data_IF_092065809870
#
_entry.id   IF_092065809870
#
_cell.length_a   1.000
_cell.length_b   1.000
_cell.length_c   1.000
_cell.angle_alpha   90.00
_cell.angle_beta   90.00
_cell.angle_gamma   90.00
#
_symmetry.space_group_name_H-M   'P 1'
#
loop_
_entity.id
_entity.type
_entity.pdbx_description
1 polymer ?
#
# COMPACT_ATOMS: atom_id res chain seq x y z
N UNK A 1 30.02 5.31 8.64
CA UNK A 1 29.50 4.51 8.29
C UNK A 1 28.01 4.01 7.99
N UNK A 2 27.26 4.56 7.08
CA UNK A 2 25.46 4.32 6.99
C UNK A 2 25.30 3.76 7.68
N UNK A 3 23.67 3.60 9.11
CA UNK A 3 23.44 2.61 9.60
C UNK A 3 22.35 2.18 8.65
N UNK A 4 21.81 2.91 7.70
CA UNK A 4 20.65 1.84 6.71
C UNK A 4 21.56 0.88 5.78
N UNK A 5 22.75 1.02 5.54
CA UNK A 5 23.68 0.01 4.39
C UNK A 5 24.34 -0.97 5.48
N UNK A 6 24.40 -0.83 6.71
CA UNK A 6 24.71 -1.66 7.72
C UNK A 6 22.70 -2.84 7.56
N UNK A 7 21.98 -2.19 7.82
CA UNK A 7 20.71 -2.39 9.02
C UNK A 7 19.82 -3.09 7.61
N UNK A 8 19.96 -2.39 6.35
CA UNK A 8 18.83 -3.30 5.16
C UNK A 8 20.10 -4.14 4.05
N UNK A 9 21.32 -3.63 3.94
CA UNK A 9 21.96 -3.88 3.16
C UNK A 9 21.90 -3.16 2.00
N UNK A 10 23.14 -3.41 1.01
CA UNK A 10 23.08 -2.46 -0.24
C UNK A 10 22.93 -3.65 -1.38
N UNK A 11 21.28 -3.74 -1.46
CA UNK A 11 20.94 -4.55 -2.71
C UNK A 11 21.08 -4.17 -4.32
N UNK A 12 21.66 -4.17 -4.77
CA UNK A 12 22.20 -3.70 -6.17
C UNK A 12 20.86 -4.56 -7.25
N UNK A 13 19.91 -4.48 -6.89
CA UNK A 13 19.32 -5.23 -7.76
C UNK A 13 18.42 -4.71 -8.47
N UNK A 14 18.36 -4.61 -9.64
CA UNK A 14 17.48 -4.31 -10.57
C UNK A 14 16.04 -4.60 -10.32
N UNK A 15 15.07 -3.35 -10.14
CA UNK A 15 13.65 -4.23 -10.45
C UNK A 15 13.27 -3.75 -11.74
N UNK A 16 13.89 -4.93 -12.61
CA UNK A 16 13.72 -4.60 -13.92
C UNK A 16 12.35 -4.42 -14.40
N UNK A 17 11.29 -4.39 -14.24
CA UNK A 17 9.68 -4.36 -14.76
C UNK A 17 9.01 -3.04 -13.81
N UNK A 18 9.82 -2.42 -12.88
CA UNK A 18 9.12 -1.34 -12.46
C UNK A 18 9.75 0.21 -12.94
N UNK A 19 10.83 0.13 -13.16
CA UNK A 19 11.65 1.34 -13.65
C UNK A 19 11.58 1.48 -15.23
N UNK A 20 11.17 2.73 -15.98
CA UNK A 20 11.92 2.66 -17.28
C UNK A 20 12.71 2.11 -17.75
N UNK A 21 12.79 1.61 -18.99
CA UNK A 21 14.59 0.96 -19.12
C UNK A 21 15.24 2.26 -19.45
N UNK A 22 15.50 3.39 -19.62
CA UNK A 22 15.79 4.82 -19.14
C UNK A 22 16.74 4.57 -18.22
N UNK A 23 16.13 4.23 -17.04
CA UNK A 23 17.12 4.74 -15.93
C UNK A 23 17.14 3.15 -15.41
N UNK A 24 17.52 2.19 -15.78
CA UNK A 24 17.87 1.47 -15.43
C UNK A 24 19.51 0.88 -15.66
N UNK A 25 20.27 2.20 -14.87
CA UNK A 25 21.47 2.00 -14.82
C UNK A 25 22.61 1.25 -13.96
N UNK A 26 23.42 0.62 -14.14
CA UNK A 26 24.60 0.23 -12.87
C UNK A 26 24.21 0.76 -11.71
N UNK A 27 24.10 2.03 -11.85
CA UNK A 27 23.91 3.09 -10.10
C UNK A 27 22.64 3.09 -9.74
N UNK A 28 21.78 2.07 -9.89
CA UNK A 28 20.76 2.67 -8.98
C UNK A 28 20.64 1.99 -7.96
N UNK A 29 20.76 2.91 -7.07
CA UNK A 29 20.34 2.27 -5.14
C UNK A 29 19.00 1.92 -4.90
N UNK A 30 19.00 0.44 -4.50
CA UNK A 30 17.71 -0.05 -4.11
C UNK A 30 17.51 -0.10 -2.57
N UNK A 31 16.84 0.17 -2.16
CA UNK A 31 16.56 -0.43 -0.81
C UNK A 31 15.04 -1.30 -0.28
N UNK A 32 15.33 -2.18 -0.24
CA UNK A 32 13.89 -3.01 0.18
C UNK A 32 13.87 -3.65 1.88
N UNK A 33 12.78 -2.73 2.09
CA UNK A 33 12.42 -3.45 3.55
C UNK A 33 11.90 -4.70 3.58
N UNK A 34 11.86 -5.06 4.35
CA UNK A 34 11.58 -6.50 4.29
C UNK A 34 9.63 -6.46 4.73
N UNK A 35 9.06 -5.55 5.55
CA UNK A 35 8.07 -5.16 6.08
C UNK A 35 8.04 -3.48 6.14
N UNK A 36 6.76 -3.31 6.90
CA UNK A 36 6.38 -1.86 7.40
C UNK A 36 7.33 -2.04 9.11
N UNK A 37 7.25 -3.16 9.36
CA UNK A 37 7.95 -3.23 11.24
C UNK A 37 9.44 -2.72 10.90
N UNK A 38 10.10 -3.45 9.57
CA UNK A 38 11.73 -3.59 9.50
C UNK A 38 11.48 -1.94 9.16
N UNK A 39 10.58 -1.46 8.22
CA UNK A 39 10.99 0.42 8.10
C UNK A 39 10.97 0.81 9.55
N UNK A 40 9.58 0.81 10.36
CA UNK A 40 9.39 1.97 11.02
C UNK A 40 11.15 1.34 12.31
N UNK A 41 11.78 -0.28 11.92
CA UNK A 41 12.79 -0.52 13.50
C UNK A 41 13.90 0.60 13.14
N UNK A 42 14.43 0.51 11.50
CA UNK A 42 15.44 1.17 10.60
C UNK A 42 15.40 3.08 11.07
N UNK A 43 13.93 3.38 10.77
CA UNK A 43 14.05 4.81 11.01
C UNK A 43 14.20 5.35 12.75
N UNK A 44 13.83 4.30 13.52
CA UNK A 44 13.80 4.33 15.07
C UNK A 44 15.28 4.69 15.06
N UNK A 45 16.54 4.31 14.58
CA UNK A 45 18.02 4.27 14.35
C UNK A 45 18.53 5.52 13.70
N UNK A 46 17.68 6.01 13.20
CA UNK A 46 18.25 7.27 12.49
C UNK A 46 18.04 8.68 13.11
N UNK A 47 18.62 10.09 12.71
CA UNK A 47 18.39 11.18 12.89
C UNK A 47 18.26 11.81 11.83
N UNK A 48 17.14 12.67 11.62
CA UNK A 48 16.73 13.92 10.76
C UNK A 48 17.75 14.87 10.99
N UNK A 49 18.72 15.28 9.99
CA UNK A 49 19.42 16.35 10.02
C UNK A 49 18.59 17.54 9.79
N UNK A 50 18.48 18.69 10.90
CA UNK A 50 18.17 19.91 10.60
C UNK A 50 16.46 19.71 11.52
N UNK A 51 16.60 18.76 12.20
CA UNK A 51 15.03 18.95 12.93
C UNK A 51 15.72 18.67 14.65
N UNK A 52 15.11 19.14 15.32
CA UNK A 52 15.42 18.67 16.46
C UNK A 52 15.27 17.39 16.99
N UNK A 53 15.88 16.55 17.93
CA UNK A 53 15.46 14.90 18.36
C UNK A 53 14.00 14.84 18.78
N UNK A 54 13.86 16.27 19.73
CA UNK A 54 12.46 15.89 20.52
C UNK A 54 11.36 16.07 19.01
N UNK A 55 11.79 16.57 18.10
CA UNK A 55 10.23 16.76 17.35
C UNK A 55 10.42 15.46 16.23
N UNK A 56 11.52 14.90 16.12
CA UNK A 56 11.58 13.42 15.41
C UNK A 56 11.13 12.52 16.17
N UNK A 57 11.66 12.27 17.65
CA UNK A 57 10.66 11.78 18.50
C UNK A 57 9.41 11.49 18.13
N UNK A 58 8.71 12.62 18.48
CA UNK A 58 7.10 12.89 18.23
C UNK A 58 6.74 12.51 16.92
N UNK A 59 7.10 12.47 16.02
CA UNK A 59 6.92 12.25 14.88
C UNK A 59 7.26 10.81 14.37
N UNK A 60 8.26 9.98 15.19
CA UNK A 60 8.29 8.85 15.18
C UNK A 60 7.30 7.99 15.79
N UNK A 61 6.52 8.61 16.94
CA UNK A 61 5.71 8.35 17.66
C UNK A 61 4.06 8.15 17.10
N UNK A 62 3.81 9.24 16.41
CA UNK A 62 2.93 9.12 15.41
C UNK A 62 2.77 7.86 13.96
N UNK A 63 3.44 7.89 13.77
CA UNK A 63 4.86 6.56 12.97
C UNK A 63 3.78 5.05 13.32
N UNK A 64 4.56 5.17 14.77
CA UNK A 64 4.71 3.85 15.42
C UNK A 64 3.66 3.30 15.73
N UNK A 65 2.98 4.56 16.32
CA UNK A 65 1.52 4.57 16.86
C UNK A 65 -0.03 4.12 15.60
N UNK A 66 0.67 3.84 14.27
CA UNK A 66 -0.46 4.33 13.25
C UNK A 66 -1.43 5.58 13.13
N UNK A 67 -0.58 6.64 13.87
CA UNK A 67 -1.98 8.07 13.63
C UNK A 67 -1.66 8.56 12.53
N UNK A 68 -3.19 8.26 12.08
CA UNK A 68 -3.04 8.97 10.19
C UNK A 68 -3.61 10.35 10.50
N UNK A 69 -4.01 10.75 11.36
CA UNK A 69 -4.41 11.94 11.23
C UNK A 69 -5.89 12.25 10.64
N UNK A 70 -6.86 11.16 10.90
CA UNK A 70 -8.49 11.50 9.63
C UNK A 70 -8.86 10.10 10.51
N UNK A 71 -10.09 10.73 11.26
CA UNK A 71 -10.90 10.06 11.83
C UNK A 71 -11.72 8.86 11.30
N UNK A 72 -11.76 8.04 12.19
CA UNK A 72 -12.58 7.13 11.38
C UNK A 72 -13.78 7.26 10.92
N UNK A 73 -14.95 8.03 11.32
CA UNK A 73 -16.16 8.36 10.46
C UNK A 73 -16.02 9.09 9.22
N UNK A 74 -14.95 10.07 9.08
CA UNK A 74 -14.46 10.85 7.33
C UNK A 74 -13.97 9.26 6.85
N UNK A 75 -13.27 8.23 7.26
CA UNK A 75 -13.07 7.07 6.38
C UNK A 75 -14.28 6.12 5.90
N UNK A 76 -15.35 6.25 7.18
CA UNK A 76 -16.38 5.52 6.44
C UNK A 76 -17.33 6.19 5.57
N UNK A 77 -17.05 7.72 5.77
CA UNK A 77 -17.96 8.55 4.67
C UNK A 77 -17.34 8.30 3.70
N UNK A 78 -16.52 8.45 3.33
CA UNK A 78 -15.88 8.39 2.11
C UNK A 78 -16.09 6.74 1.52
N UNK A 79 -16.11 5.51 2.36
CA UNK A 79 -16.09 4.09 2.06
C UNK A 79 -17.76 4.06 1.53
N UNK A 80 -18.64 4.87 2.31
CA UNK A 80 -20.11 5.07 1.62
C UNK A 80 -20.22 5.75 0.16
N UNK A 81 -19.40 6.92 -0.19
CA UNK A 81 -19.09 7.71 -1.10
C UNK A 81 -18.98 6.83 -2.56
N UNK A 82 -17.91 5.92 -2.29
CA UNK A 82 -17.06 5.46 -2.92
C UNK A 82 -18.14 3.72 -3.27
N UNK A 83 -18.50 3.27 -2.77
CA UNK A 83 -19.71 2.10 -2.82
C UNK A 83 -20.77 2.63 -3.49
N UNK A 84 -21.26 3.92 -3.48
CA UNK A 84 -22.11 4.90 -3.88
C UNK A 84 -21.98 4.66 -5.30
N UNK A 85 -20.68 5.02 -5.83
CA UNK A 85 -20.64 5.36 -7.31
C UNK A 85 -20.57 4.24 -7.96
N UNK A 86 -19.52 2.88 -7.72
CA UNK A 86 -19.39 1.72 -7.88
C UNK A 86 -20.67 1.57 -8.31
N UNK A 87 -21.83 1.10 -6.93
CA UNK A 87 -22.99 0.66 -7.79
C UNK A 87 -23.85 1.52 -8.34
N UNK A 88 -23.56 3.42 -8.97
CA UNK A 88 -24.25 3.52 -9.81
C UNK A 88 -24.06 2.94 -11.01
N UNK A 89 -22.64 2.69 -10.73
CA UNK A 89 -22.19 2.39 -12.37
C UNK A 89 -22.44 1.05 -12.75
N UNK A 90 -23.01 0.22 -11.77
CA UNK A 90 -23.14 -0.98 -11.85
C UNK A 90 -22.01 -1.82 -12.33
N UNK A 91 -20.80 -1.74 -11.13
CA UNK A 91 -19.54 -2.29 -10.94
C UNK A 91 -19.99 -3.15 -9.93
N UNK A 92 -20.65 -3.33 -9.12
CA UNK A 92 -20.70 -3.75 -8.17
C UNK A 92 -22.41 -4.07 -7.75
N UNK A 93 -22.68 -5.48 -7.49
CA UNK A 93 -23.99 -5.37 -7.16
C UNK A 93 -24.38 -5.09 -5.69
N UNK A 94 -25.74 -4.88 -4.95
CA UNK A 94 -25.90 -4.46 -3.56
C UNK A 94 -25.58 -5.74 -3.09
N UNK A 95 -25.92 -7.41 -3.03
CA UNK A 95 -25.48 -8.09 -2.94
C UNK A 95 -24.50 -9.45 -3.24
N UNK A 96 -23.80 -9.54 -2.69
CA UNK A 96 -22.34 -10.89 -3.23
C UNK A 96 -23.52 -11.92 -2.93
N UNK A 97 -24.29 -13.05 -2.95
CA UNK A 97 -25.02 -13.75 -2.38
C UNK A 97 -23.51 -15.06 -2.50
N UNK A 98 -23.48 -15.48 -1.49
CA UNK A 98 -22.51 -16.60 -1.79
C UNK A 98 -23.46 -17.81 -2.10
N UNK A 99 -23.52 -18.55 -3.29
CA UNK A 99 -24.63 -19.92 -3.55
C UNK A 99 -23.72 -20.73 -2.98
N UNK A 100 -24.06 -21.43 -1.44
CA UNK A 100 -23.80 -22.88 -0.73
C UNK A 100 -24.51 -24.03 -1.50
N UNK A 101 -23.87 -24.72 -1.78
CA UNK A 101 -25.04 -26.20 -1.99
C UNK A 101 -24.54 -26.87 -0.78
N UNK A 102 -25.21 -27.43 -0.03
CA UNK A 102 -25.31 -28.53 0.99
C UNK A 102 -25.14 -30.03 0.59
N UNK A 103 -23.92 -30.67 1.05
CA UNK A 103 -23.45 -31.71 0.40
C UNK A 103 -23.11 -32.79 1.56
N UNK A 104 -22.95 -33.86 1.09
CA UNK A 104 -23.08 -35.09 2.59
C UNK A 104 -21.41 -35.09 3.20
N UNK A 105 -20.27 -34.74 1.63
CA UNK A 105 -19.26 -34.52 2.10
C UNK A 105 -18.43 -34.00 0.85
N UNK A 106 -17.31 -33.18 1.61
CA UNK A 106 -16.95 -32.63 0.54
C UNK A 106 -15.72 -31.78 1.33
N UNK A 107 -15.21 -30.72 0.08
CA UNK A 107 -14.08 -29.14 1.34
C UNK A 107 -15.51 -28.72 1.58
N UNK A 108 -15.49 -28.51 2.78
CA UNK A 108 -16.65 -27.64 3.61
C UNK A 108 -15.91 -26.31 3.77
N UNK A 109 -16.91 -25.00 4.01
CA UNK A 109 -16.82 -23.85 4.21
C UNK A 109 -16.99 -23.62 6.01
N UNK A 110 -17.72 -24.57 6.15
CA UNK A 110 -18.82 -25.40 7.56
C UNK A 110 -20.17 -25.85 7.69
N UNK A 111 -20.14 -26.16 8.54
CA UNK A 111 -21.48 -27.24 8.86
C UNK A 111 -22.51 -26.55 9.72
N UNK A 112 -23.79 -27.08 8.81
CA UNK A 112 -25.25 -26.40 9.17
C UNK A 112 -25.13 -27.14 10.73
N UNK A 113 -25.06 -26.73 11.58
CA UNK A 113 -25.34 -27.09 12.45
C UNK A 113 -27.02 -27.80 12.86
N UNK A 114 -27.54 -27.08 12.24
CA UNK A 114 -29.33 -27.25 12.59
C UNK A 114 -29.38 -28.22 11.72
N UNK A 115 -28.93 -28.69 10.56
CA UNK A 115 -29.09 -29.50 9.97
C UNK A 115 -28.74 -30.96 10.08
N UNK A 116 -27.14 -30.64 10.79
CA UNK A 116 -26.38 -31.91 11.44
C UNK A 116 -27.32 -32.01 12.84
N UNK A 117 -27.78 -31.85 13.30
CA UNK A 117 -29.01 -31.47 14.87
C UNK A 117 -29.67 -32.68 14.29
N UNK A 118 -30.10 -32.13 13.14
CA UNK A 118 -31.93 -33.13 12.89
C UNK A 118 -31.29 -33.94 11.93
N UNK A 119 -29.87 -34.70 11.88
CA UNK A 119 -29.36 -35.76 11.07
C UNK A 119 -29.48 -36.20 9.90
N UNK A 120 -29.98 -34.38 9.02
CA UNK A 120 -29.74 -34.36 7.68
C UNK A 120 -28.67 -34.40 7.12
N UNK A 121 -28.45 -35.56 5.57
CA UNK A 121 -27.27 -36.23 5.71
C UNK A 121 -26.43 -34.96 4.51
N UNK A 122 -27.30 -33.94 4.02
CA UNK A 122 -26.81 -33.10 3.16
C UNK A 122 -26.24 -31.41 4.53
N UNK A 123 -25.72 -31.79 5.13
CA UNK A 123 -25.24 -30.44 6.43
C UNK A 123 -24.20 -30.32 6.12
N UNK A 124 -23.08 -30.20 4.65
CA UNK A 124 -21.95 -29.87 5.24
C UNK A 124 -22.19 -28.47 3.88
N UNK A 125 -21.53 -27.08 4.28
CA UNK A 125 -21.92 -26.31 3.58
C UNK A 125 -20.25 -26.33 2.55
N UNK A 126 -20.46 -26.21 1.14
CA UNK A 126 -19.68 -26.10 0.26
C UNK A 126 -20.07 -25.07 -0.87
N UNK A 127 -19.19 -24.26 -1.37
CA UNK A 127 -19.21 -22.95 -1.99
C UNK A 127 -19.63 -23.58 -3.61
N UNK A 128 -20.56 -23.03 -4.21
CA UNK A 128 -21.26 -23.67 -5.13
C UNK A 128 -20.29 -23.70 -6.71
N UNK A 129 -19.00 -22.75 -6.64
CA UNK A 129 -17.83 -22.38 -7.51
C UNK A 129 -16.79 -22.69 -6.92
N UNK A 130 -15.95 -23.10 -7.05
CA UNK A 130 -14.45 -22.89 -6.17
C UNK A 130 -14.00 -21.62 -7.38
N UNK A 131 -14.09 -20.39 -6.89
CA UNK A 131 -13.50 -19.12 -7.36
C UNK A 131 -12.18 -19.65 -6.90
N UNK A 132 -11.07 -19.33 -8.17
CA UNK A 132 -9.99 -18.74 -7.76
C UNK A 132 -9.85 -17.35 -7.23
N UNK A 133 -9.16 -17.06 -6.52
CA UNK A 133 -9.15 -15.80 -6.14
C UNK A 133 -8.07 -15.35 -7.17
N UNK A 134 -8.28 -14.08 -7.63
CA UNK A 134 -7.28 -13.03 -8.37
C UNK A 134 -6.14 -12.49 -7.37
N UNK A 135 -5.07 -12.72 -7.88
CA UNK A 135 -4.10 -11.95 -7.05
C UNK A 135 -3.10 -10.66 -7.53
N UNK A 136 -3.43 -9.84 -7.13
CA UNK A 136 -2.70 -8.42 -8.24
C UNK A 136 -1.30 -8.16 -6.83
N UNK A 137 -0.61 -7.54 -7.36
CA UNK A 137 0.56 -6.59 -6.83
C UNK A 137 0.33 -5.32 -7.28
N UNK A 138 -0.18 -4.04 -6.13
CA UNK A 138 -0.11 -3.03 -6.42
C UNK A 138 0.51 -2.44 -5.84
N UNK A 139 1.54 -1.55 -6.81
CA UNK A 139 2.72 -0.29 -6.57
C UNK A 139 2.05 0.98 -5.83
N UNK A 140 2.38 1.96 -4.94
CA UNK A 140 2.21 3.07 -4.37
C UNK A 140 3.41 3.71 -4.46
N UNK A 141 2.92 4.63 -5.52
CA UNK A 141 4.02 5.59 -5.63
C UNK A 141 4.03 7.12 -4.52
N UNK A 142 5.28 7.01 -3.54
CA UNK A 142 4.64 7.96 -2.66
C UNK A 142 5.67 9.34 -2.94
N UNK A 143 5.89 9.49 -4.16
CA UNK A 143 6.98 10.13 -4.31
C UNK A 143 6.32 11.24 -5.14
N UNK A 144 5.58 12.84 -4.50
CA UNK A 144 5.15 13.57 -5.17
C UNK A 144 5.56 14.53 -4.62
N UNK A 145 5.66 15.82 -5.09
CA UNK A 145 5.61 17.29 -5.13
C UNK A 145 5.57 17.85 -3.89
N UNK A 146 6.70 18.89 -3.22
CA UNK A 146 6.28 19.51 -1.89
C UNK A 146 4.77 20.45 -2.11
N UNK A 147 4.86 20.72 -2.94
CA UNK A 147 3.15 21.47 -3.18
C UNK A 147 1.67 20.51 -2.95
N UNK A 148 1.87 19.46 -3.17
CA UNK A 148 0.73 18.21 -2.63
C UNK A 148 0.38 17.95 -1.49
N UNK A 149 -0.93 18.87 -1.01
CA UNK A 149 -1.39 18.95 0.53
C UNK A 149 -1.62 17.58 0.71
N UNK A 150 -1.35 17.60 2.16
CA UNK A 150 -1.75 16.39 3.04
C UNK A 150 -3.28 15.78 2.84
N UNK A 151 -4.45 16.44 2.68
CA UNK A 151 -5.08 16.40 2.65
C UNK A 151 -5.72 15.77 1.61
N UNK A 152 -5.31 16.26 0.32
CA UNK A 152 -5.12 15.44 -0.71
C UNK A 152 -4.71 13.73 -0.93
N UNK A 153 -3.28 13.60 -0.27
CA UNK A 153 -3.14 12.28 -0.23
C UNK A 153 -3.68 11.39 0.88
N UNK A 154 -4.53 12.06 1.96
CA UNK A 154 -5.40 10.89 2.54
C UNK A 154 -6.85 10.78 2.13
N UNK A 155 -7.44 11.58 1.31
CA UNK A 155 -8.35 11.44 0.57
C UNK A 155 -8.14 10.40 -0.70
N UNK A 156 -7.06 10.65 -1.21
CA UNK A 156 -6.62 9.13 -2.35
C UNK A 156 -6.63 8.19 -1.46
N UNK A 157 -5.59 7.98 -0.58
CA UNK A 157 -5.18 6.92 -0.09
C UNK A 157 -7.05 6.52 0.59
N UNK A 158 -7.55 6.82 1.56
CA UNK A 158 -8.97 6.50 1.90
C UNK A 158 -9.67 5.95 0.40
N UNK A 159 -10.30 6.85 -0.43
CA UNK A 159 -10.67 6.42 -1.65
C UNK A 159 -9.89 4.90 -2.40
N UNK A 160 -8.51 4.94 -2.36
CA UNK A 160 -8.18 3.69 -2.79
C UNK A 160 -8.54 2.16 -1.70
N UNK A 161 -8.13 2.69 -0.56
CA UNK A 161 -8.47 1.25 0.13
C UNK A 161 -10.04 1.20 -0.04
N UNK A 162 -10.66 2.26 0.03
CA UNK A 162 -12.27 1.77 -0.24
C UNK A 162 -12.74 1.14 -1.21
N UNK A 163 -12.14 1.34 -2.25
CA UNK A 163 -12.08 0.51 -3.64
C UNK A 163 -11.55 -0.23 -3.60
N UNK A 164 -10.39 -0.99 -3.09
CA UNK A 164 -9.41 -2.78 -2.86
C UNK A 164 -10.47 -3.49 -2.08
N UNK A 165 -10.84 -2.93 -0.76
CA UNK A 165 -12.07 -3.94 0.40
C UNK A 165 -13.02 -3.84 -0.95
N UNK A 166 -14.05 -3.04 -1.85
CA UNK A 166 -14.77 -3.45 -3.11
C UNK A 166 -14.75 -4.61 -3.72
N UNK A 167 -13.28 -4.50 -4.42
CA UNK A 167 -12.81 -5.72 -5.20
C UNK A 167 -12.64 -6.66 -4.13
N UNK A 168 -11.81 -7.26 -2.92
CA UNK A 168 -11.72 -8.18 -2.29
C UNK A 168 -13.17 -8.77 -1.88
N UNK A 169 -13.65 -8.20 -1.73
CA UNK A 169 -15.81 -8.99 -1.49
C UNK A 169 -15.93 -9.45 -2.91
N UNK A 170 -15.38 -9.10 -3.96
CA UNK A 170 -15.17 -9.88 -5.52
C UNK A 170 -14.07 -11.17 -5.77
N UNK A 171 -13.39 -11.44 -4.67
CA UNK A 171 -12.37 -12.36 -4.33
C UNK A 171 -11.19 -11.92 -5.42
N UNK A 172 -11.07 -10.59 -5.70
CA UNK A 172 -9.80 -9.76 -6.01
C UNK A 172 -9.12 -9.35 -4.74
N UNK A 173 -8.07 -9.76 -4.53
CA UNK A 173 -7.06 -9.73 -3.92
C UNK A 173 -5.85 -8.97 -4.05
N UNK A 174 -5.55 -7.70 -3.32
CA UNK A 174 -4.43 -7.01 -3.41
C UNK A 174 -3.21 -6.53 -2.82
N UNK A 175 -2.08 -7.10 -2.76
CA UNK A 175 -0.96 -6.69 -2.37
C UNK A 175 -0.38 -5.37 -2.44
N UNK A 176 -0.37 -4.61 -1.42
CA UNK A 176 0.31 -3.40 -1.51
C UNK A 176 1.65 -2.94 -0.94
N UNK A 177 2.19 -2.15 -2.11
CA UNK A 177 3.73 -2.37 -1.81
C UNK A 177 3.77 -0.98 -2.04
N UNK A 178 4.38 0.15 -0.97
CA UNK A 178 4.74 1.53 -1.83
C UNK A 178 6.37 1.46 -2.09
N UNK A 179 6.38 2.18 -3.04
CA UNK A 179 7.88 2.57 -3.64
C UNK A 179 7.64 3.81 -3.11
N UNK A 180 9.09 4.35 -3.53
CA UNK A 180 9.43 5.76 -3.31
C UNK A 180 10.92 5.67 -4.44
N UNK A 181 10.73 6.17 -5.92
CA UNK A 181 11.84 6.61 -6.54
C UNK A 181 11.95 8.04 -6.81
N UNK A 182 13.31 8.72 -6.44
CA UNK A 182 14.13 9.83 -6.36
C UNK A 182 15.27 9.95 -7.41
N UNK A 183 15.25 11.04 -8.18
CA UNK A 183 16.46 10.64 -8.56
C UNK A 183 17.22 12.51 -8.16
N UNK A 184 18.34 12.54 -8.04
CA UNK A 184 19.30 13.06 -6.90
C UNK A 184 19.69 14.14 -8.45
N UNK A 185 19.12 15.27 -7.94
CA UNK A 185 19.74 16.52 -9.00
C UNK A 185 20.68 17.09 -9.78
N UNK A 186 22.40 16.45 -8.92
CA UNK A 186 23.06 16.51 -9.34
C UNK A 186 23.70 14.95 -9.82
N UNK A 187 23.19 13.92 -9.61
CA UNK A 187 23.78 12.43 -10.23
C UNK A 187 22.42 12.05 -10.95
N UNK A 188 23.00 11.57 -12.20
CA UNK A 188 22.31 10.41 -12.53
C UNK A 188 21.14 9.40 -12.02
N UNK A 189 21.94 9.20 -10.67
CA UNK A 189 21.71 7.67 -10.09
C UNK A 189 20.24 8.00 -9.70
N UNK A 190 19.17 6.96 -9.79
CA UNK A 190 17.99 6.69 -9.15
C UNK A 190 18.46 5.59 -7.47
N UNK A 191 17.51 6.41 -6.85
CA UNK A 191 17.11 6.35 -5.63
C UNK A 191 16.38 5.71 -5.17
N UNK A 192 15.92 4.37 -5.00
CA UNK A 192 14.86 3.49 -4.93
C UNK A 192 14.76 2.89 -4.02
N UNK A 193 13.34 2.89 -3.16
CA UNK A 193 13.25 2.09 -1.86
C UNK A 193 11.63 1.44 -2.06
N UNK A 194 11.49 0.63 -1.48
CA UNK A 194 10.25 -0.52 -1.27
C UNK A 194 10.12 -0.68 0.22
N UNK A 195 8.63 -0.33 0.41
CA UNK A 195 8.35 -1.13 1.60
C UNK A 195 7.03 -1.91 1.21
N UNK A 196 7.25 -3.31 1.47
CA UNK A 196 5.67 -4.47 1.41
C UNK A 196 4.46 -3.86 2.88
N UNK A 197 3.37 -2.92 2.41
CA UNK A 197 2.99 -2.60 3.44
C UNK A 197 1.82 -3.64 3.82
N UNK A 198 0.99 -4.25 3.09
CA UNK A 198 0.11 -5.39 3.05
C UNK A 198 0.09 -6.21 1.85
N UNK A 199 0.00 -7.37 2.44
CA UNK A 199 0.03 -9.44 1.96
C UNK A 199 -1.48 -9.10 1.14
N UNK A 200 -1.41 -9.90 0.39
CA UNK A 200 -2.78 -10.67 -0.31
C UNK A 200 -4.06 -10.72 0.55
N UNK A 201 -3.74 -11.65 1.83
CA UNK A 201 -4.30 -12.05 2.46
C UNK A 201 -4.80 -11.24 3.96
N UNK A 202 -4.00 -10.27 3.82
CA UNK A 202 -3.95 -9.09 5.47
C UNK A 202 -5.12 -8.26 5.21
N UNK A 203 -5.95 -7.98 5.88
CA UNK A 203 -6.47 -6.82 6.27
C UNK A 203 -5.73 -5.48 5.74
N UNK A 204 -6.67 -5.00 5.58
CA UNK A 204 -5.70 -3.87 4.86
C UNK A 204 -6.54 -2.75 5.72
N UNK A 205 -5.40 -2.06 6.84
CA UNK A 205 -6.23 -1.00 7.55
C UNK A 205 -5.70 0.11 7.10
N UNK A 206 -6.76 1.51 7.11
CA UNK A 206 -6.55 2.58 6.94
C UNK A 206 -5.72 3.40 7.00
N UNK A 207 -5.41 3.21 8.94
CA UNK A 207 -4.50 4.31 9.28
C UNK A 207 -3.23 4.01 9.62
N UNK A 208 -3.01 2.90 9.30
CA UNK A 208 -1.80 2.16 9.20
C UNK A 208 -1.42 3.19 7.63
N UNK A 209 -2.13 2.54 6.96
CA UNK A 209 -1.63 3.47 5.27
C UNK A 209 -1.64 4.82 5.41
N UNK A 210 -2.38 6.03 6.02
CA UNK A 210 -2.08 6.72 5.88
C UNK A 210 -1.38 7.62 6.97
N UNK A 211 -0.61 6.91 8.19
CA UNK A 211 0.25 6.93 8.76
C UNK A 211 1.18 6.69 7.97
N UNK A 212 2.13 6.21 7.02
CA UNK A 212 2.94 5.90 6.60
C UNK A 212 3.01 6.77 4.47
N UNK A 213 1.96 7.10 4.26
CA UNK A 213 1.94 7.92 3.14
C UNK A 213 1.93 9.54 3.57
N UNK A 214 1.48 9.41 4.44
CA UNK A 214 1.50 11.30 5.22
C UNK A 214 2.88 11.81 4.48
N UNK A 215 2.24 13.16 4.00
CA UNK A 215 3.75 13.98 3.80
C UNK A 215 4.46 14.34 4.85
N UNK A 216 3.78 14.35 5.56
CA UNK A 216 4.74 15.20 6.70
C UNK A 216 6.06 13.76 7.42
N UNK A 217 5.36 12.80 7.72
CA UNK A 217 5.61 11.21 8.31
C UNK A 217 6.44 11.27 7.31
N UNK A 218 6.74 11.37 6.06
CA UNK A 218 7.38 10.25 4.66
C UNK A 218 8.44 11.54 4.22
N UNK A 219 8.28 12.48 4.24
CA UNK A 219 9.96 13.24 4.32
C UNK A 219 10.56 13.45 4.70
N UNK A 220 10.14 13.49 6.39
CA UNK A 220 10.90 13.07 7.78
C UNK A 220 11.66 11.90 7.75
N UNK A 221 11.44 10.90 7.35
CA UNK A 221 11.90 9.47 7.62
C UNK A 221 12.31 9.25 6.40
N UNK A 222 11.89 9.44 4.96
CA UNK A 222 12.92 9.31 3.48
C UNK A 222 14.21 10.56 3.77
N UNK A 223 13.81 11.75 4.13
CA UNK A 223 14.98 12.60 4.24
C UNK A 223 16.42 11.70 4.99
N UNK A 224 15.59 11.56 6.41
CA UNK A 224 16.53 10.91 7.61
C UNK A 224 17.18 9.38 6.64
N UNK A 225 16.98 8.68 5.76
CA UNK A 225 17.64 7.44 5.36
C UNK A 225 18.97 7.94 4.71
N UNK A 226 17.85 8.79 3.65
CA UNK A 226 18.71 9.70 2.39
C UNK A 226 19.75 10.12 3.08
N UNK A 227 19.93 11.10 3.64
CA UNK A 227 21.01 12.10 4.93
C UNK A 227 21.93 11.03 5.13
N UNK A 228 21.30 9.84 6.02
CA UNK A 228 22.11 8.80 6.46
C UNK A 228 22.87 7.90 5.51
N UNK A 229 21.89 7.43 4.37
CA UNK A 229 22.34 6.62 3.21
C UNK A 229 23.81 7.55 1.83
N UNK A 230 23.81 8.50 1.91
CA UNK A 230 24.44 9.02 1.27
C UNK A 230 25.77 10.43 1.84
N UNK A 231 25.22 10.56 2.93
CA UNK A 231 25.93 11.33 4.45
C UNK A 231 25.93 12.79 4.07
N UNK A 232 26.80 13.89 4.80
CA UNK A 232 26.36 14.91 4.79
C UNK A 232 26.35 15.54 3.12
N UNK A 233 26.46 15.37 1.96
CA UNK A 233 26.58 16.12 0.76
C UNK A 233 25.44 16.38 0.13
N UNK A 234 23.75 16.10 0.73
CA UNK A 234 22.51 16.20 0.26
C UNK A 234 22.90 17.60 0.33
N UNK A 235 23.68 18.80 0.28
CA UNK A 235 23.37 19.83 -0.15
C UNK A 235 22.90 20.52 -1.56
N UNK A 236 21.70 20.50 -1.45
CA UNK A 236 21.06 21.30 -2.76
C UNK A 236 19.99 20.80 -3.24
N UNK A 237 19.51 19.73 -2.03
CA UNK A 237 18.21 19.03 -2.43
C UNK A 237 17.36 17.89 -2.25
N UNK A 238 16.40 16.86 -1.43
CA UNK A 238 16.37 15.78 -1.62
C UNK A 238 16.06 14.76 -2.84
N UNK A 239 16.13 15.47 -4.18
CA UNK A 239 15.64 14.92 -5.52
C UNK A 239 14.57 15.50 -5.93
N UNK A 240 14.04 14.63 -6.87
CA UNK A 240 12.80 15.40 -7.89
C UNK A 240 12.21 13.89 -7.96
N UNK A 241 10.70 13.90 -7.32
CA UNK A 241 10.29 12.54 -7.63
C UNK A 241 9.91 12.43 -9.08
N UNK A 242 9.78 10.90 -9.41
CA UNK A 242 9.80 10.35 -10.63
C UNK A 242 8.41 9.45 -10.68
N UNK A 243 7.71 10.16 -11.85
CA UNK A 243 6.87 8.95 -12.29
C UNK A 243 6.95 7.83 -12.58
N UNK A 244 6.57 6.26 -12.15
CA UNK A 244 7.29 4.93 -12.42
C UNK A 244 5.49 4.76 -13.30
N UNK A 245 5.97 3.52 -14.30
CA UNK A 245 5.00 3.06 -15.14
C UNK A 245 4.52 1.97 -14.06
N UNK A 246 2.94 1.98 -14.69
CA UNK A 246 2.54 0.78 -13.40
C UNK A 246 2.94 1.26 -11.75
N UNK A 247 2.47 2.29 -11.28
CA UNK A 247 2.19 2.67 -10.29
C UNK A 247 1.41 3.81 -10.31
N UNK A 248 0.47 3.82 -9.12
CA UNK A 248 -0.24 4.73 -8.78
C UNK A 248 0.33 5.77 -8.12
N UNK A 249 0.23 7.23 -8.10
CA UNK A 249 0.95 7.82 -7.58
C UNK A 249 -0.42 8.85 -6.39
N UNK A 250 -0.39 8.72 -5.29
CA UNK A 250 -0.84 9.26 -4.26
C UNK A 250 -1.35 10.53 -4.41
N UNK A 251 -0.26 11.18 -4.88
CA UNK A 251 -0.47 13.11 -4.92
C UNK A 251 -1.13 13.66 -5.84
N UNK A 252 -1.83 13.09 -6.57
CA UNK A 252 -2.91 13.00 -7.61
C UNK A 252 -4.34 12.32 -6.96
N UNK A 253 -5.11 13.36 -7.58
CA UNK A 253 -6.54 12.88 -7.13
C UNK A 253 -6.78 11.52 -7.90
N UNK A 254 -7.10 10.23 -6.94
CA UNK A 254 -7.46 8.78 -7.15
C UNK A 254 -8.85 9.04 -7.95
N UNK A 255 -9.03 8.05 -8.65
CA UNK A 255 -10.21 7.61 -9.74
C UNK A 255 -10.65 6.49 -9.84
N UNK A 256 -11.90 6.39 -8.57
CA UNK A 256 -11.96 4.88 -8.12
C UNK A 256 -12.65 3.92 -8.94
N UNK A 257 -13.02 4.78 -10.16
CA UNK A 257 -14.10 3.82 -10.98
C UNK A 257 -13.23 3.39 -12.29
N UNK A 258 -12.38 3.69 -12.44
CA UNK A 258 -11.08 3.99 -13.67
C UNK A 258 -9.99 2.78 -12.97
N UNK A 259 -10.00 3.00 -11.78
CA UNK A 259 -8.82 1.88 -11.26
C UNK A 259 -9.69 0.07 -10.75
N UNK A 260 -11.28 0.51 -10.46
CA UNK A 260 -11.78 -0.85 -10.33
C UNK A 260 -12.00 -1.28 -11.47
N UNK A 261 -12.19 -0.57 -12.83
CA UNK A 261 -12.33 -1.42 -14.03
C UNK A 261 -10.86 -1.90 -14.82
N UNK A 262 -9.92 -1.36 -14.61
CA UNK A 262 -8.60 -2.09 -15.00
C UNK A 262 -8.32 -3.03 -14.13
N UNK A 263 -8.14 -2.86 -12.85
CA UNK A 263 -7.93 -4.65 -11.61
C UNK A 263 -9.24 -5.71 -12.25
N UNK A 264 -10.65 -5.06 -12.45
CA UNK A 264 -11.11 -6.24 -12.97
C UNK A 264 -11.28 -6.57 -14.74
N UNK A 265 -10.81 -5.70 -15.38
CA UNK A 265 -10.26 -6.27 -16.28
C UNK A 265 -8.75 -7.37 -16.76
N UNK A 266 -7.87 -6.59 -15.94
CA UNK A 266 -6.59 -7.88 -15.43
C UNK A 266 -7.58 -9.05 -14.96
N UNK A 267 -7.89 -9.08 -14.14
CA UNK A 267 -8.82 -10.26 -13.41
C UNK A 267 -9.66 -11.00 -14.23
N UNK A 268 -9.96 -10.83 -15.57
CA UNK A 268 -10.75 -11.69 -16.49
C UNK A 268 -9.77 -12.50 -17.56
#
# INVERSE_FOLDING_TARGET
MSKVKELIGNTKRPISNLLPQTHASEDTHNLQFRNLQHFKYVVSKLTARGMSESRYKEVLNRLIKGISGVSQEEYEDIQRLVKSKLHKRGLITSEVYEEFKYTDSGVSVGIDVGKYAAGEPECVVTPTQQYVGFFHELFINISYECGVSNELVKRSCAKLLATIEELEKQRIFIKITLVLPINKPDDENLFYSSIPLFSHNEKKDFHTMASVVNADLLRVFYFAILEDFYGKDLVGGYGNPIGMPNTMNVGKEFNEIAFFEEIKELAR
#
